data_IF_463409186777
#
_entry.id   IF_463409186777
#
_cell.length_a   1.000
_cell.length_b   1.000
_cell.length_c   1.000
_cell.angle_alpha   90.00
_cell.angle_beta   90.00
_cell.angle_gamma   90.00
#
_symmetry.space_group_name_H-M   'P 1'
#
loop_
_entity.id
_entity.type
_entity.pdbx_description
1 polymer ?
#
# COMPACT_ATOMS: atom_id res chain seq x y z
N UNK A 1 15.18 4.13 -8.63
CA UNK A 1 14.57 2.78 -7.93
C UNK A 1 13.66 2.50 -9.30
N UNK A 2 13.55 2.56 -10.00
CA UNK A 2 13.05 1.74 -11.43
C UNK A 2 13.65 0.42 -11.89
N UNK A 3 15.23 0.81 -12.19
CA UNK A 3 16.40 -0.17 -12.14
C UNK A 3 16.59 -0.99 -10.83
N UNK A 4 16.02 -0.60 -9.90
CA UNK A 4 15.84 -1.88 -8.72
C UNK A 4 15.17 -2.85 -9.08
N UNK A 5 13.71 -2.33 -9.16
CA UNK A 5 13.08 -3.45 -9.88
C UNK A 5 12.95 -4.38 -11.13
N UNK A 6 13.75 -3.43 -12.17
CA UNK A 6 14.00 -3.95 -13.34
C UNK A 6 15.44 -5.15 -13.67
N UNK A 7 15.80 -4.20 -12.86
CA UNK A 7 17.32 -5.36 -12.96
C UNK A 7 17.94 -5.85 -11.52
N UNK A 8 18.36 -5.48 -10.79
CA UNK A 8 18.29 -5.73 -9.58
C UNK A 8 17.65 -6.98 -8.49
N UNK A 9 16.17 -6.49 -8.70
CA UNK A 9 14.72 -7.43 -8.15
C UNK A 9 14.13 -7.78 -8.99
N UNK A 10 15.01 -8.31 -10.28
CA UNK A 10 14.00 -8.65 -11.26
C UNK A 10 13.37 -10.06 -11.03
N UNK A 11 13.39 -10.89 -10.26
CA UNK A 11 13.33 -12.18 -10.04
C UNK A 11 11.90 -12.04 -9.28
N UNK A 12 11.70 -10.80 -8.63
CA UNK A 12 10.65 -10.29 -7.13
C UNK A 12 9.81 -10.10 -8.01
N UNK A 13 10.21 -9.09 -9.25
CA UNK A 13 9.69 -8.27 -10.01
C UNK A 13 8.41 -9.27 -10.81
N UNK A 14 9.43 -9.91 -11.17
CA UNK A 14 8.49 -11.35 -12.40
C UNK A 14 7.47 -11.73 -11.67
N UNK A 15 8.21 -12.98 -10.37
CA UNK A 15 6.64 -13.75 -9.37
C UNK A 15 5.79 -12.96 -8.97
N UNK A 16 5.78 -11.41 -9.03
CA UNK A 16 4.56 -10.35 -8.59
C UNK A 16 3.66 -10.52 -10.00
N UNK A 17 4.58 -10.14 -10.97
CA UNK A 17 3.39 -10.70 -12.27
C UNK A 17 2.86 -11.72 -12.28
N UNK A 18 3.60 -12.92 -12.09
CA UNK A 18 3.08 -14.08 -12.06
C UNK A 18 1.16 -14.15 -11.20
N UNK A 19 1.45 -13.43 -10.13
CA UNK A 19 0.42 -13.15 -9.16
C UNK A 19 -0.77 -12.17 -10.02
N UNK A 20 -0.42 -11.04 -10.48
CA UNK A 20 -1.28 -9.45 -10.48
C UNK A 20 -2.80 -10.26 -10.93
N UNK A 21 -2.58 -11.55 -11.55
CA UNK A 21 -3.48 -12.28 -12.92
C UNK A 21 -4.73 -13.16 -11.36
N UNK A 22 -4.39 -13.20 -10.54
CA UNK A 22 -5.23 -13.28 -9.55
C UNK A 22 -5.26 -12.96 -8.53
N UNK A 23 -5.18 -11.29 -8.54
CA UNK A 23 -5.64 -10.26 -7.11
C UNK A 23 -6.00 -9.00 -7.67
N UNK A 24 -5.24 -8.20 -9.19
CA UNK A 24 -5.74 -7.03 -9.57
C UNK A 24 -7.12 -7.44 -10.07
N UNK A 25 -7.92 -8.15 -10.68
CA UNK A 25 -9.32 -7.84 -10.93
C UNK A 25 -10.27 -7.80 -9.83
N UNK A 26 -10.00 -8.30 -8.50
CA UNK A 26 -10.82 -8.57 -6.98
C UNK A 26 -10.21 -6.60 -6.81
N UNK A 27 -9.08 -6.14 -6.96
CA UNK A 27 -8.60 -5.08 -6.75
C UNK A 27 -9.29 -3.92 -6.96
N UNK A 28 -9.54 -4.35 -8.97
CA UNK A 28 -9.75 -3.05 -9.32
C UNK A 28 -11.23 -2.71 -9.30
N UNK A 29 -12.25 -4.18 -8.72
CA UNK A 29 -13.61 -3.99 -8.77
C UNK A 29 -13.70 -3.31 -7.31
N UNK A 30 -13.08 -3.29 -6.26
CA UNK A 30 -13.38 -3.00 -5.08
C UNK A 30 -12.85 -1.47 -5.03
N UNK A 31 -11.60 -0.66 -6.06
CA UNK A 31 -11.41 0.20 -5.78
C UNK A 31 -12.57 1.37 -6.69
N UNK A 32 -13.00 0.71 -7.93
CA UNK A 32 -13.82 0.95 -8.79
C UNK A 32 -14.98 1.62 -7.48
N UNK A 33 -15.52 0.15 -7.54
CA UNK A 33 -16.86 0.39 -6.22
C UNK A 33 -16.94 1.32 -4.71
N UNK A 34 -15.04 2.01 -4.56
CA UNK A 34 -15.34 3.24 -3.95
C UNK A 34 -15.28 4.46 -4.33
N UNK A 35 -14.70 4.06 -6.05
CA UNK A 35 -14.26 5.60 -6.33
C UNK A 35 -12.99 6.06 -6.05
N UNK A 36 -12.27 5.10 -5.94
CA UNK A 36 -11.11 5.21 -6.01
C UNK A 36 -10.00 5.00 -7.33
N UNK A 37 -8.28 5.51 -7.18
CA UNK A 37 -8.08 5.40 -8.44
C UNK A 37 -7.07 3.91 -8.29
N UNK A 38 -7.76 3.26 -9.44
CA UNK A 38 -7.19 2.11 -10.13
C UNK A 38 -5.62 1.80 -9.89
N UNK A 39 -4.59 2.69 -10.01
CA UNK A 39 -3.34 2.43 -9.44
C UNK A 39 -3.18 2.13 -7.80
N UNK A 40 -3.87 2.20 -7.12
CA UNK A 40 -3.71 1.92 -5.49
C UNK A 40 -3.71 0.70 -5.77
N UNK A 41 -3.87 -0.19 -6.72
CA UNK A 41 -4.20 -1.69 -6.50
C UNK A 41 -2.29 -2.14 -6.09
N UNK A 42 -1.31 -1.09 -6.86
CA UNK A 42 0.06 -1.30 -6.82
C UNK A 42 0.86 -1.35 -5.04
N UNK A 43 -0.36 -1.13 -4.20
CA UNK A 43 -0.02 -0.25 -2.79
C UNK A 43 0.56 -1.84 -1.77
N UNK A 44 -1.03 -3.08 -2.25
CA UNK A 44 -0.47 -4.27 -2.07
C UNK A 44 0.77 -5.57 -2.47
N UNK A 45 1.12 -4.56 -3.79
CA UNK A 45 2.44 -5.01 -4.52
C UNK A 45 3.81 -4.49 -3.40
N UNK A 46 3.44 -3.51 -2.78
CA UNK A 46 4.69 -2.84 -2.03
C UNK A 46 4.65 -3.42 -0.73
N UNK A 47 3.68 -3.72 -0.35
CA UNK A 47 3.15 -4.30 1.27
C UNK A 47 3.49 -6.25 0.97
N UNK A 48 2.92 -6.36 0.25
CA UNK A 48 3.10 -7.90 0.41
C UNK A 48 3.64 -9.04 -0.56
N UNK A 49 3.84 -7.84 -1.62
CA UNK A 49 4.21 -8.93 -2.93
C UNK A 49 3.20 -9.46 -3.32
N UNK A 50 2.13 -9.36 -2.86
CA UNK A 50 0.59 -10.49 -3.47
C UNK A 50 0.71 -11.32 -3.02
N UNK A 51 1.16 -11.65 -1.87
CA UNK A 51 1.04 -12.81 -0.89
C UNK A 51 0.07 -12.59 0.39
N UNK A 52 -1.23 -13.33 0.12
CA UNK A 52 -2.09 -13.13 1.49
C UNK A 52 -2.31 -13.35 2.73
N UNK A 53 -0.74 -14.60 3.03
CA UNK A 53 -0.56 -14.55 4.06
C UNK A 53 0.87 -14.34 4.81
N UNK A 54 0.96 -13.27 4.01
CA UNK A 54 2.44 -12.13 4.33
C UNK A 54 2.43 -11.66 5.46
N UNK A 55 3.52 -11.59 6.47
CA UNK A 55 3.44 -11.47 7.89
C UNK A 55 4.84 -10.62 8.01
N UNK A 56 4.98 -9.47 8.62
CA UNK A 56 5.77 -8.95 8.72
C UNK A 56 6.29 -8.70 10.19
N UNK A 57 7.71 -8.39 10.33
CA UNK A 57 8.27 -8.57 11.35
C UNK A 57 7.51 -7.83 12.78
N UNK A 58 6.72 -6.71 12.55
CA UNK A 58 5.84 -5.95 13.44
C UNK A 58 4.41 -6.56 13.48
N UNK A 59 4.33 -7.57 12.90
CA UNK A 59 2.71 -7.91 12.99
C UNK A 59 2.09 -7.93 11.62
N UNK A 60 2.47 -6.85 11.08
CA UNK A 60 1.50 -6.75 9.93
C UNK A 60 1.03 -7.75 9.25
N UNK A 61 0.17 -7.55 8.67
CA UNK A 61 -0.68 -9.16 8.14
C UNK A 61 -1.44 -8.68 6.85
N UNK A 62 -1.31 -9.75 5.71
CA UNK A 62 -2.15 -9.80 4.46
C UNK A 62 -1.57 -9.53 3.33
N UNK A 63 -2.50 -9.13 1.98
CA UNK A 63 -2.27 -8.14 1.21
C UNK A 63 -2.05 -7.01 1.52
N UNK A 64 -2.44 -6.57 2.20
CA UNK A 64 -2.77 -4.75 2.58
C UNK A 64 -2.41 -4.56 3.64
N UNK A 65 -1.08 -5.50 4.50
CA UNK A 65 -0.62 -5.40 6.00
C UNK A 65 -0.88 -4.76 7.18
N UNK A 66 -2.02 -5.24 7.52
CA UNK A 66 -3.00 -4.25 8.35
C UNK A 66 -1.95 -4.76 9.87
N UNK A 67 -1.82 -3.38 10.31
CA UNK A 67 -1.80 -3.81 12.30
C UNK A 67 -3.00 -4.54 12.58
N UNK A 68 -2.80 -4.66 13.68
CA UNK A 68 -4.05 -5.63 15.04
C UNK A 68 -4.86 -4.41 15.39
N UNK A 69 -4.49 -3.00 15.61
CA UNK A 69 -5.37 -1.80 15.63
C UNK A 69 -6.03 -1.32 14.80
N UNK A 70 -5.57 -0.84 13.29
CA UNK A 70 -6.43 -0.93 12.44
C UNK A 70 -7.25 -1.76 11.92
N UNK A 71 -7.08 -3.38 11.67
CA UNK A 71 -7.70 -4.44 11.32
C UNK A 71 -9.14 -4.19 12.47
N UNK A 72 -8.69 -3.88 13.98
CA UNK A 72 -10.19 -3.77 15.12
C UNK A 72 -10.77 -2.57 14.14
N UNK A 73 -10.19 -1.28 14.03
CA UNK A 73 -10.85 -0.17 13.17
C UNK A 73 -11.79 -0.89 12.56
N UNK A 74 -11.19 -1.11 11.35
CA UNK A 74 -11.75 -2.13 10.00
C UNK A 74 -12.80 -2.90 10.05
N UNK A 75 -12.72 -3.25 11.45
CA UNK A 75 -13.96 -4.42 11.90
C UNK A 75 -13.66 -5.75 11.33
N UNK A 76 -12.52 -6.19 10.38
CA UNK A 76 -11.74 -7.34 10.41
C UNK A 76 -11.65 -8.21 11.72
N UNK A 77 -11.89 -9.58 11.64
CA UNK A 77 -12.29 -10.51 12.42
C UNK A 77 -10.53 -10.98 12.78
N UNK A 78 -10.37 -10.98 14.01
CA UNK A 78 -9.40 -11.70 13.88
C UNK A 78 -9.13 -12.34 15.67
N UNK A 79 -9.33 -13.99 15.70
CA UNK A 79 -9.37 -14.89 16.74
C UNK A 79 -8.71 -15.71 16.42
N UNK A 80 -8.36 -17.35 17.57
CA UNK A 80 -6.97 -18.16 16.98
C UNK A 80 -7.89 -18.99 16.41
N UNK A 81 -8.47 -18.84 15.36
CA UNK A 81 -9.17 -19.80 14.30
C UNK A 81 -9.24 -19.07 12.70
N UNK A 82 -9.37 -17.54 12.98
CA UNK A 82 -9.62 -16.79 11.50
C UNK A 82 -9.08 -15.50 11.91
N UNK A 83 -8.32 -15.00 10.54
CA UNK A 83 -7.66 -13.63 10.54
C UNK A 83 -7.82 -12.93 9.15
N UNK A 84 -9.08 -12.10 8.99
CA UNK A 84 -9.62 -11.69 7.98
C UNK A 84 -8.90 -10.61 7.25
N UNK A 85 -7.65 -10.50 7.83
CA UNK A 85 -6.49 -9.23 6.70
C UNK A 85 -5.60 -10.91 5.97
N UNK A 86 -5.91 -12.07 6.09
CA UNK A 86 -5.56 -13.30 5.42
C UNK A 86 -6.51 -13.24 4.32
N UNK A 87 -7.94 -12.89 4.50
CA UNK A 87 -8.97 -12.86 3.42
C UNK A 87 -9.14 -12.04 2.13
N UNK A 88 -8.73 -12.45 1.35
CA UNK A 88 -8.19 -11.21 -0.17
C UNK A 88 -9.41 -10.23 -0.38
N UNK A 89 -10.60 -10.93 -0.29
CA UNK A 89 -11.88 -9.55 -0.54
C UNK A 89 -11.81 -9.25 0.21
N UNK A 90 -12.14 -9.69 2.02
CA UNK A 90 -12.09 -9.19 3.11
C UNK A 90 -11.49 -7.79 2.99
N UNK A 91 -10.28 -8.00 3.11
CA UNK A 91 -8.72 -7.07 3.33
C UNK A 91 -8.90 -6.20 2.35
N UNK A 92 -9.14 -6.39 1.50
CA UNK A 92 -9.57 -5.43 -0.06
C UNK A 92 -10.50 -4.71 0.36
N UNK A 93 -11.92 -4.83 0.37
CA UNK A 93 -12.67 -3.65 0.87
C UNK A 93 -12.42 -3.25 1.85
N UNK A 94 -11.80 -3.71 3.04
CA UNK A 94 -10.77 -2.85 4.39
C UNK A 94 -10.06 -1.52 3.52
N UNK A 95 -8.90 -2.15 2.94
CA UNK A 95 -7.92 -1.12 2.37
C UNK A 95 -9.05 -0.39 1.68
N UNK A 96 -10.03 -0.02 0.71
CA UNK A 96 -10.74 0.76 0.36
C UNK A 96 -10.94 1.86 1.19
N UNK A 97 -12.17 1.24 2.11
CA UNK A 97 -12.48 1.76 3.16
C UNK A 97 -11.45 2.86 3.65
N UNK A 98 -10.30 1.99 4.48
CA UNK A 98 -9.36 3.05 4.60
C UNK A 98 -8.16 4.21 4.13
N UNK A 99 -8.23 3.93 2.63
CA UNK A 99 -7.37 4.65 1.97
C UNK A 99 -8.46 6.05 1.65
N UNK A 100 -9.97 5.49 1.58
CA UNK A 100 -10.90 6.88 1.16
C UNK A 100 -10.89 7.45 2.65
N UNK A 101 -10.95 6.70 3.53
CA UNK A 101 -10.85 7.77 5.33
C UNK A 101 -9.40 8.53 5.06
N UNK A 102 -8.24 7.97 4.61
CA UNK A 102 -7.05 9.16 4.78
C UNK A 102 -7.41 10.26 3.62
N UNK A 103 -7.85 9.83 2.15
CA UNK A 103 -8.15 10.86 1.46
C UNK A 103 -8.63 12.02 2.23
N UNK A 104 -9.92 11.53 2.88
CA UNK A 104 -10.65 12.69 3.73
C UNK A 104 -9.99 13.02 4.66
N UNK A 105 -9.44 13.37 4.93
CA UNK A 105 -8.18 13.34 6.24
C UNK A 105 -7.05 14.40 5.17
N UNK A 106 -6.30 13.92 4.26
CA UNK A 106 -5.05 14.73 3.59
C UNK A 106 -5.17 15.43 2.55
N UNK A 107 -6.32 15.01 1.78
CA UNK A 107 -6.73 15.52 -0.09
C UNK A 107 -5.86 15.14 -1.14
N UNK A 108 -4.60 14.40 -0.51
CA UNK A 108 -3.29 14.93 -1.32
C UNK A 108 -2.93 13.03 -1.44
N UNK A 109 -3.13 11.97 -2.69
CA UNK A 109 -2.43 10.92 -2.80
C UNK A 109 -0.77 10.70 -2.12
N UNK A 110 0.12 11.56 -2.09
CA UNK A 110 1.34 11.50 -1.62
C UNK A 110 1.26 11.02 -0.44
N UNK A 111 0.41 12.29 0.67
CA UNK A 111 0.17 12.39 1.71
C UNK A 111 -0.36 11.06 2.30
N UNK A 112 -1.67 10.24 1.61
CA UNK A 112 -2.40 9.38 1.85
C UNK A 112 -1.35 8.02 1.64
N UNK A 113 -0.28 8.22 0.63
CA UNK A 113 0.54 6.69 1.22
C UNK A 113 1.52 7.05 2.15
N UNK A 114 2.28 7.85 2.16
CA UNK A 114 2.81 8.70 3.62
C UNK A 114 1.99 7.96 4.37
N UNK A 115 0.84 8.26 5.08
CA UNK A 115 0.18 8.31 6.23
C UNK A 115 -0.04 6.64 6.30
N UNK A 116 -0.68 5.86 4.70
CA UNK A 116 -0.64 4.49 5.14
C UNK A 116 0.53 3.49 5.27
N UNK A 117 1.18 4.14 5.39
CA UNK A 117 2.68 3.58 5.91
C UNK A 117 3.23 4.14 7.44
N UNK A 118 3.16 5.16 7.79
CA UNK A 118 3.63 6.10 8.85
C UNK A 118 2.45 6.09 9.64
N UNK A 119 0.98 5.96 9.46
CA UNK A 119 -0.10 5.97 10.15
C UNK A 119 -0.32 7.70 10.32
N UNK A 120 -1.74 8.45 10.24
CA UNK A 120 -2.35 9.45 9.89
C UNK A 120 -1.76 10.33 10.79
N UNK A 121 -2.13 9.81 12.16
CA UNK A 121 -1.90 10.38 13.84
C UNK A 121 -0.42 11.15 13.53
N UNK A 122 0.67 10.32 12.85
CA UNK A 122 1.82 10.80 12.80
C UNK A 122 2.22 12.01 11.73
N UNK A 123 1.75 11.64 10.67
CA UNK A 123 1.81 12.68 9.09
C UNK A 123 0.70 14.13 10.03
N UNK A 124 -0.29 13.49 10.74
CA UNK A 124 -0.86 15.06 11.09
C UNK A 124 -0.30 15.70 11.95
N UNK A 125 0.43 15.42 13.00
CA UNK A 125 1.87 15.88 13.57
C UNK A 125 2.91 16.73 12.79
N UNK A 126 3.25 16.08 11.95
CA UNK A 126 4.40 16.56 11.29
C UNK A 126 3.97 17.61 10.94
N UNK A 127 2.72 17.73 9.90
CA UNK A 127 2.08 18.83 9.23
C UNK A 127 1.68 19.50 10.04
N UNK A 128 1.08 19.62 11.05
CA UNK A 128 1.17 20.64 12.31
C UNK A 128 2.03 21.39 12.80
N UNK A 129 2.89 20.19 12.67
CA UNK A 129 4.25 21.20 13.88
C UNK A 129 5.67 22.15 13.07
N UNK A 130 5.23 21.58 11.49
CA UNK A 130 6.25 22.30 10.53
C UNK A 130 5.54 23.12 10.08
N UNK A 131 4.05 23.43 9.74
CA UNK A 131 3.14 23.95 9.07
C UNK A 131 3.49 23.74 7.72
N UNK A 132 3.74 22.39 7.40
CA UNK A 132 3.81 22.65 5.39
C UNK A 132 2.61 22.06 5.64
N UNK A 133 2.28 22.05 3.80
CA UNK A 133 0.97 21.17 3.22
C UNK A 133 1.04 20.10 2.30
N UNK A 134 2.72 19.77 1.85
CA UNK A 134 3.13 19.03 0.83
C UNK A 134 3.61 17.83 1.05
N UNK A 135 3.97 16.59 0.65
CA UNK A 135 4.68 15.55 1.02
C UNK A 135 6.05 16.09 0.95
N UNK A 136 6.25 16.44 -0.80
CA UNK A 136 7.80 17.15 -0.83
C UNK A 136 8.23 18.15 -0.07
N UNK A 137 7.38 19.27 0.97
CA UNK A 137 7.79 20.21 1.50
C UNK A 137 8.08 19.43 3.19
N UNK A 138 7.22 18.51 3.36
CA UNK A 138 7.32 17.64 4.48
C UNK A 138 8.47 16.54 4.88
N UNK A 139 8.78 16.08 3.56
CA UNK A 139 9.63 15.05 3.29
C UNK A 139 11.28 15.08 3.93
N UNK A 140 11.54 15.88 4.32
CA UNK A 140 13.19 15.38 5.16
C UNK A 140 12.55 15.14 6.65
N UNK A 141 11.59 15.80 6.97
CA UNK A 141 10.67 15.72 8.31
C UNK A 141 10.39 14.05 8.57
N UNK A 142 10.13 13.24 7.47
CA UNK A 142 9.66 12.02 7.52
C UNK A 142 10.97 10.88 8.27
N UNK A 143 10.44 9.70 8.31
CA UNK A 143 11.42 8.52 8.84
C UNK A 143 11.65 7.92 7.35
N UNK A 144 12.96 7.50 7.09
CA UNK A 144 13.91 6.89 5.84
C UNK A 144 12.80 6.06 5.26
N UNK A 145 11.70 5.00 6.06
CA UNK A 145 10.92 4.38 5.08
C UNK A 145 9.90 4.78 4.74
N UNK A 146 9.51 5.53 5.36
CA UNK A 146 8.53 6.67 4.55
C UNK A 146 8.58 7.55 3.43
N UNK A 147 9.88 7.97 3.52
CA UNK A 147 10.60 8.93 2.64
C UNK A 147 10.56 8.39 1.75
N UNK A 148 11.07 7.08 1.69
CA UNK A 148 11.12 5.70 0.43
C UNK A 148 9.76 5.26 0.24
N UNK A 149 8.78 5.33 0.80
CA UNK A 149 7.92 4.61 0.46
C UNK A 149 7.15 4.94 -0.98
N UNK A 150 6.95 6.38 -0.54
CA UNK A 150 6.21 6.61 -2.45
C UNK A 150 7.17 6.56 -3.53
N UNK A 151 8.51 7.07 -3.62
CA UNK A 151 8.74 6.86 -4.35
C UNK A 151 9.16 4.69 -5.13
N UNK A 152 9.11 3.87 -4.07
CA UNK A 152 8.91 2.63 -4.27
C UNK A 152 7.64 1.73 -5.29
N UNK A 153 6.64 2.95 -4.74
CA UNK A 153 5.11 2.33 -4.86
C UNK A 153 5.12 3.10 -6.39
N UNK A 154 6.00 3.90 -6.53
CA UNK A 154 6.10 4.86 -8.15
C UNK A 154 6.87 3.88 -9.25
N UNK A 155 7.55 3.72 -8.44
CA UNK A 155 8.91 2.43 -9.05
C UNK A 155 8.23 1.38 -9.42
N UNK A 156 7.25 0.65 -8.52
CA UNK A 156 6.82 -0.98 -9.09
C UNK A 156 5.67 -0.60 -9.76
N UNK A 157 5.02 0.18 -9.67
CA UNK A 157 3.57 0.43 -10.61
C UNK A 157 4.07 0.83 -12.37
N UNK A 158 5.46 1.68 -11.99
CA UNK A 158 6.24 2.13 -13.43
C UNK A 158 6.59 0.55 -14.24
N UNK A 159 7.33 -0.45 -13.10
CA UNK A 159 8.13 -1.38 -13.45
C UNK A 159 7.03 -2.28 -14.39
N UNK A 160 6.17 -2.60 -13.56
CA UNK A 160 4.86 -3.70 -14.05
C UNK A 160 4.18 -2.90 -15.05
N UNK A 161 3.66 -1.59 -14.90
CA UNK A 161 3.28 -1.24 -16.24
C UNK A 161 3.90 -1.54 -17.52
N UNK A 162 5.29 -1.63 -17.32
CA UNK A 162 5.97 -1.29 -18.76
C UNK A 162 7.02 -2.56 -18.61
N UNK A 163 6.43 -3.95 -18.04
CA UNK A 163 6.95 -5.30 -18.19
C UNK A 163 7.54 -5.43 -19.25
N UNK A 164 6.78 -5.17 -20.57
CA UNK A 164 7.16 -5.20 -21.67
C UNK A 164 8.60 -4.68 -22.41
N UNK A 165 8.59 -3.73 -22.32
CA UNK A 165 9.86 -3.16 -22.34
C UNK A 165 10.99 -3.36 -21.86
N UNK A 166 10.90 -4.14 -20.74
CA UNK A 166 12.00 -4.62 -19.68
C UNK A 166 12.32 -6.23 -19.91
N UNK A 167 11.69 -7.03 -20.46
CA UNK A 167 11.31 -8.57 -20.80
C UNK A 167 10.92 -9.20 -19.59
N UNK A 168 10.37 -8.49 -18.31
CA UNK A 168 9.75 -9.73 -17.67
C UNK A 168 8.52 -9.68 -17.87
#
# INVERSE_FOLDING_TARGET
YVRLFTERQRAYTQRVLERENLYFPLFEKYLAQYNLPTDLKYLAVVESALIPTAKSRVGATGLWQFMGPTANDLRLRRDEWVDERMNPEKATEAACKHLRYLYGVFHDWELVLAAYNWGAGNMQRVLRRTGKKTYWDVHSSLPAETRNYVPTFTAIMYAMKHADQHQL
#
